data_IF_400445932799
#
_entry.id   IF_400445932799
#
_cell.length_a   1.000
_cell.length_b   1.000
_cell.length_c   1.000
_cell.angle_alpha   90.00
_cell.angle_beta   90.00
_cell.angle_gamma   90.00
#
_symmetry.space_group_name_H-M   'P 1'
#
loop_
_entity.id
_entity.type
_entity.pdbx_description
1 polymer ?
#
# COMPACT_ATOMS: atom_id res chain seq x y z
N UNK A 1 14.78 14.95 -7.32
CA UNK A 1 14.11 13.93 -6.63
C UNK A 1 12.41 13.46 -7.44
N UNK A 2 12.56 12.21 -8.09
CA UNK A 2 11.35 12.42 -8.91
C UNK A 2 9.87 11.69 -7.38
N UNK A 3 9.07 13.25 -7.37
CA UNK A 3 7.85 13.05 -6.61
C UNK A 3 7.01 11.94 -7.46
N UNK A 4 6.41 11.27 -6.61
CA UNK A 4 5.25 10.59 -7.02
C UNK A 4 3.95 11.00 -7.81
N UNK A 5 3.12 10.58 -8.44
CA UNK A 5 2.34 11.12 -9.14
C UNK A 5 1.25 11.71 -7.86
N UNK A 6 0.83 10.94 -7.35
CA UNK A 6 0.25 11.06 -6.21
C UNK A 6 0.54 12.52 -5.21
N UNK A 7 1.70 12.54 -5.05
CA UNK A 7 2.14 13.54 -4.25
C UNK A 7 1.86 14.90 -4.92
N UNK A 8 2.16 14.86 -6.11
CA UNK A 8 2.37 15.98 -6.52
C UNK A 8 0.55 16.20 -7.35
N UNK A 9 -0.35 15.50 -7.06
CA UNK A 9 -1.19 15.91 -7.43
C UNK A 9 -2.07 16.88 -6.02
N UNK A 10 -1.43 16.11 -5.04
CA UNK A 10 -1.91 16.28 -3.37
C UNK A 10 -1.39 18.05 -2.98
N UNK A 11 0.41 18.34 -3.69
CA UNK A 11 0.51 19.15 -3.41
C UNK A 11 0.17 20.53 -3.90
N UNK A 12 -1.07 20.21 -5.22
CA UNK A 12 -0.92 21.01 -6.09
C UNK A 12 -2.71 21.73 -5.85
N UNK A 13 -3.80 20.60 -5.18
CA UNK A 13 -5.29 20.49 -5.08
C UNK A 13 -5.41 20.52 -3.72
N UNK A 14 -4.22 19.93 -2.82
CA UNK A 14 -5.22 19.73 -1.29
C UNK A 14 -5.70 20.88 -0.63
N UNK A 15 -4.93 22.51 -1.19
CA UNK A 15 -5.32 23.93 0.05
C UNK A 15 -6.66 23.74 -0.32
N UNK A 16 -7.28 23.72 -1.61
CA UNK A 16 -8.59 24.62 -2.67
C UNK A 16 -9.50 23.16 -1.74
N UNK A 17 -9.25 22.15 -1.99
CA UNK A 17 -9.86 20.78 -1.30
C UNK A 17 -10.13 20.88 0.22
N UNK A 18 -9.17 21.24 0.75
CA UNK A 18 -8.95 21.25 2.14
C UNK A 18 -9.94 22.92 2.84
N UNK A 19 -9.88 23.88 2.42
CA UNK A 19 -10.60 25.10 2.36
C UNK A 19 -12.24 24.54 2.24
N UNK A 20 -12.28 23.75 0.95
CA UNK A 20 -13.89 23.73 0.74
C UNK A 20 -14.94 22.90 1.26
N UNK A 21 -13.68 21.42 1.83
CA UNK A 21 -14.50 20.13 2.67
C UNK A 21 -14.23 20.18 4.50
N UNK A 22 -13.11 21.21 4.93
CA UNK A 22 -12.71 21.14 6.06
C UNK A 22 -13.22 20.57 7.26
N UNK A 23 -14.58 20.70 7.49
CA UNK A 23 -15.79 20.34 8.54
C UNK A 23 -16.18 18.57 7.72
N UNK A 24 -15.68 18.20 6.97
CA UNK A 24 -15.64 17.00 6.63
C UNK A 24 -14.90 15.55 6.61
N UNK A 25 -13.70 16.77 6.94
CA UNK A 25 -12.43 15.48 6.33
C UNK A 25 -12.15 14.84 7.95
N UNK A 26 -12.00 13.58 7.54
CA UNK A 26 -11.34 13.21 9.45
C UNK A 26 -10.01 13.17 9.64
N UNK A 27 -10.11 13.99 10.76
CA UNK A 27 -8.23 14.51 11.22
C UNK A 27 -7.60 13.55 11.07
N UNK A 28 -7.13 12.34 10.52
CA UNK A 28 -6.57 11.15 9.96
C UNK A 28 -6.58 10.93 8.53
N UNK A 29 -7.12 11.65 7.91
CA UNK A 29 -6.95 11.91 6.07
C UNK A 29 -5.97 13.18 6.02
N UNK A 30 -6.67 14.22 7.12
CA UNK A 30 -5.21 15.49 6.99
C UNK A 30 -3.77 15.10 7.64
N UNK A 31 -3.57 14.06 8.52
CA UNK A 31 -2.32 13.83 8.84
C UNK A 31 -1.78 12.73 7.83
N UNK A 32 -2.47 12.13 6.85
CA UNK A 32 -2.41 10.94 5.96
C UNK A 32 -1.68 12.09 4.87
N UNK A 33 -1.81 12.36 4.17
CA UNK A 33 -1.94 13.82 3.15
C UNK A 33 -0.85 14.61 3.48
N UNK A 34 -0.65 14.68 4.87
CA UNK A 34 0.72 15.70 5.32
C UNK A 34 1.65 14.86 5.54
N UNK A 35 1.64 13.86 5.59
CA UNK A 35 2.69 12.51 5.70
C UNK A 35 3.22 12.67 4.40
N UNK A 36 1.81 11.89 2.86
CA UNK A 36 2.28 11.95 1.23
C UNK A 36 3.09 12.79 1.40
N UNK A 37 3.07 14.35 1.28
CA UNK A 37 3.10 15.79 1.03
C UNK A 37 5.12 15.68 1.39
N UNK A 38 5.17 15.48 2.21
CA UNK A 38 6.30 15.05 3.06
C UNK A 38 7.51 13.60 2.97
N UNK A 39 6.59 13.05 2.02
CA UNK A 39 7.60 11.67 1.40
C UNK A 39 9.06 11.43 0.85
N UNK A 40 10.11 11.44 1.51
CA UNK A 40 11.00 11.10 1.21
C UNK A 40 11.76 12.81 0.79
N UNK A 41 11.33 13.31 1.79
CA UNK A 41 11.84 14.76 2.10
C UNK A 41 12.72 14.78 3.10
N UNK A 42 14.03 15.13 2.29
CA UNK A 42 15.55 15.59 3.42
C UNK A 42 15.45 16.62 4.28
N UNK A 43 14.57 17.40 4.50
CA UNK A 43 14.31 17.80 5.65
C UNK A 43 14.33 17.40 6.84
N UNK A 44 13.55 16.03 6.40
CA UNK A 44 12.39 15.12 7.61
C UNK A 44 13.89 14.06 7.84
N UNK A 45 14.97 13.94 7.46
CA UNK A 45 16.09 12.66 7.49
C UNK A 45 16.34 12.31 6.39
N UNK A 46 17.55 11.79 6.23
CA UNK A 46 17.69 11.02 5.24
C UNK A 46 19.30 10.26 5.58
N UNK A 47 19.50 8.76 4.81
CA UNK A 47 20.82 8.66 4.68
C UNK A 47 21.85 9.08 3.42
N UNK A 48 22.70 9.13 4.19
CA UNK A 48 24.06 9.45 3.23
C UNK A 48 24.66 8.26 2.74
N UNK A 49 25.05 7.97 1.22
CA UNK A 49 25.46 6.96 1.07
C UNK A 49 26.69 7.51 0.09
N UNK A 50 27.70 7.07 0.45
CA UNK A 50 29.17 7.55 -0.47
C UNK A 50 29.73 6.12 -1.39
N UNK A 51 29.96 6.29 -2.33
CA UNK A 51 30.85 4.72 -2.68
C UNK A 51 32.29 5.11 -2.84
N UNK A 52 32.80 4.12 -2.21
CA UNK A 52 34.53 4.27 -2.21
C UNK A 52 35.07 4.43 -3.17
N UNK A 53 34.75 3.93 -4.68
CA UNK A 53 35.68 3.86 -5.20
C UNK A 53 35.97 5.06 -6.17
N UNK A 54 34.32 5.58 -6.40
CA UNK A 54 33.98 7.07 -7.25
C UNK A 54 34.30 8.29 -6.74
N UNK A 55 34.10 8.29 -5.03
CA UNK A 55 33.71 9.29 -4.21
C UNK A 55 32.15 9.21 -4.62
N UNK A 56 31.12 9.37 -5.17
CA UNK A 56 30.31 9.71 -5.34
C UNK A 56 29.32 9.55 -4.09
N UNK A 57 28.45 11.00 -4.07
CA UNK A 57 28.05 10.95 -2.92
C UNK A 57 26.08 11.29 -2.91
N UNK A 58 25.13 10.17 -2.12
CA UNK A 58 23.88 10.10 -2.54
C UNK A 58 22.80 10.37 -1.46
N UNK A 59 21.71 10.95 -1.20
CA UNK A 59 21.11 11.16 -0.18
C UNK A 59 20.15 10.74 -0.36
N UNK A 60 19.23 9.71 -0.13
CA UNK A 60 18.28 9.58 0.22
C UNK A 60 17.09 9.25 1.07
N UNK A 61 16.23 10.34 1.27
CA UNK A 61 15.50 10.73 2.30
C UNK A 61 14.48 9.61 2.95
N UNK A 62 13.91 9.35 3.65
CA UNK A 62 13.17 8.42 4.80
C UNK A 62 12.19 8.36 4.03
N UNK A 63 11.37 7.29 4.01
CA UNK A 63 10.05 7.18 3.21
C UNK A 63 9.02 7.45 4.45
N UNK A 64 7.94 7.99 3.98
CA UNK A 64 6.67 8.18 5.04
C UNK A 64 5.97 6.67 5.63
N UNK A 65 6.20 5.87 5.28
CA UNK A 65 5.69 4.81 5.00
C UNK A 65 3.93 4.29 5.38
N UNK A 66 3.64 5.66 4.98
CA UNK A 66 1.74 5.59 4.83
C UNK A 66 1.60 4.53 3.86
N UNK A 67 0.34 3.76 3.96
CA UNK A 67 -0.53 2.70 3.00
C UNK A 67 -0.94 3.42 1.82
N UNK A 68 -1.42 4.84 2.07
CA UNK A 68 -1.88 5.69 0.97
C UNK A 68 -0.76 6.76 0.16
N UNK A 69 -0.12 6.13 0.62
CA UNK A 69 1.88 6.56 -0.47
C UNK A 69 1.60 5.78 -1.32
N UNK A 70 1.50 5.60 -2.64
CA UNK A 70 1.00 4.91 -3.47
C UNK A 70 2.68 3.94 -3.67
N UNK A 71 3.90 5.81 -2.92
CA UNK A 71 5.12 4.44 -3.47
C UNK A 71 5.46 3.84 -2.35
N UNK A 72 4.93 3.91 -1.35
CA UNK A 72 5.43 3.03 -0.08
C UNK A 72 4.88 2.03 0.03
N UNK A 73 3.44 2.27 -0.56
CA UNK A 73 2.26 1.13 -0.45
C UNK A 73 2.37 0.22 -1.26
N UNK A 74 3.14 0.47 -2.07
CA UNK A 74 3.90 -0.71 -3.18
C UNK A 74 4.39 -1.56 -2.84
N UNK A 75 5.83 -0.94 -2.40
CA UNK A 75 7.05 -1.39 -1.06
C UNK A 75 6.39 -2.30 -0.63
N UNK A 76 5.39 -2.13 0.27
CA UNK A 76 4.67 -3.10 1.28
C UNK A 76 3.61 -4.27 0.56
N UNK A 77 2.79 -3.91 -0.58
CA UNK A 77 2.83 -5.09 -1.12
C UNK A 77 3.41 -5.78 -1.71
N UNK A 78 4.39 -5.43 -2.57
CA UNK A 78 5.46 -6.49 -3.04
C UNK A 78 6.21 -7.20 -2.19
N UNK A 79 6.81 -6.35 -0.85
CA UNK A 79 7.17 -7.17 0.63
C UNK A 79 6.36 -7.91 0.74
N UNK A 80 5.24 -7.86 1.13
CA UNK A 80 4.46 -8.65 1.20
C UNK A 80 3.75 -10.13 0.38
N UNK A 81 3.61 -9.78 -0.68
CA UNK A 81 3.34 -10.94 -1.86
C UNK A 81 5.22 -11.49 -1.76
N UNK A 82 6.10 -11.58 -1.80
CA UNK A 82 7.46 -12.02 -1.57
C UNK A 82 7.32 -13.08 -0.79
N UNK A 83 6.90 -12.59 0.64
CA UNK A 83 6.99 -13.30 1.87
C UNK A 83 6.10 -14.12 1.80
N UNK A 84 4.31 -13.82 1.25
CA UNK A 84 4.06 -15.08 0.94
C UNK A 84 4.19 -16.57 -0.06
N UNK A 85 5.06 -16.07 -1.42
CA UNK A 85 5.54 -16.53 -2.37
C UNK A 85 6.15 -17.48 -1.50
N UNK A 86 7.30 -17.37 -0.38
CA UNK A 86 7.91 -18.19 -0.01
C UNK A 86 7.40 -19.49 1.01
N UNK A 87 5.88 -19.07 1.63
CA UNK A 87 5.40 -19.58 2.35
C UNK A 87 3.87 -20.82 1.28
N UNK A 88 4.32 -20.50 0.15
CA UNK A 88 3.44 -21.43 -0.89
C UNK A 88 3.65 -22.67 -1.25
N UNK A 89 2.72 -24.09 -0.82
CA UNK A 89 3.42 -24.87 -0.68
C UNK A 89 2.64 -25.62 -2.47
N UNK A 90 4.23 -26.09 -3.06
CA UNK A 90 3.78 -26.61 -4.62
C UNK A 90 2.60 -27.65 -4.64
N UNK A 91 1.47 -27.48 -4.42
CA UNK A 91 0.05 -27.94 -4.34
C UNK A 91 -0.98 -26.71 -5.17
N UNK A 92 -2.18 -27.72 -5.87
CA UNK A 92 -3.54 -27.64 -5.96
C UNK A 92 -4.15 -26.32 -5.20
N UNK A 93 -3.90 -24.95 -5.49
CA UNK A 93 -4.88 -24.05 -4.30
C UNK A 93 -6.17 -23.73 -4.39
N UNK A 94 -7.02 -23.47 -3.52
CA UNK A 94 -8.26 -23.54 -3.61
C UNK A 94 -8.92 -22.42 -3.00
N UNK A 95 -8.53 -21.22 -3.81
CA UNK A 95 -8.59 -19.99 -3.76
C UNK A 95 -9.99 -18.61 -2.57
N UNK A 96 -11.04 -19.95 -2.70
CA UNK A 96 -12.40 -19.50 -2.23
C UNK A 96 -12.74 -20.68 -1.88
N UNK A 97 -13.33 -21.24 -0.76
CA UNK A 97 -14.33 -22.37 -0.48
C UNK A 97 -15.36 -21.58 0.38
N UNK A 98 -16.48 -21.71 0.08
CA UNK A 98 -18.12 -21.67 0.10
C UNK A 98 -18.48 -22.73 1.40
N UNK A 99 -18.46 -22.14 2.27
CA UNK A 99 -18.89 -23.00 3.58
C UNK A 99 -20.69 -22.77 2.80
N UNK A 100 -20.85 -24.30 2.98
CA UNK A 100 -22.96 -24.77 2.65
C UNK A 100 -23.57 -24.44 4.18
N UNK A 101 -24.40 -23.48 4.44
CA UNK A 101 -25.38 -23.19 5.16
C UNK A 101 -25.89 -24.64 5.68
N UNK A 102 -26.31 -24.93 6.96
CA UNK A 102 -26.17 -26.35 7.17
C UNK A 102 -27.64 -27.43 7.00
N UNK A 103 -28.81 -26.13 6.29
CA UNK A 103 -30.36 -26.10 5.62
C UNK A 103 -29.92 -27.25 4.10
N UNK A 104 -28.47 -26.53 3.66
CA UNK A 104 -28.36 -27.07 1.84
C UNK A 104 -27.28 -27.89 1.95
N UNK A 105 -26.95 -28.60 3.64
CA UNK A 105 -25.99 -29.51 3.24
C UNK A 105 -26.36 -31.11 2.66
N UNK A 106 -27.38 -31.21 3.34
CA UNK A 106 -28.33 -32.19 2.25
C UNK A 106 -28.87 -32.30 1.17
N UNK A 107 -29.11 -31.06 0.66
CA UNK A 107 -28.85 -31.09 -0.52
C UNK A 107 -28.05 -31.02 -1.28
N UNK A 108 -26.90 -30.34 -1.54
CA UNK A 108 -25.57 -30.71 -1.99
C UNK A 108 -24.80 -31.77 -1.80
N UNK A 109 -25.20 -32.62 -0.38
CA UNK A 109 -24.44 -33.92 -0.25
C UNK A 109 -25.17 -34.90 -0.89
N UNK A 110 -26.01 -35.05 -1.92
CA UNK A 110 -26.62 -35.94 -2.54
C UNK A 110 -26.49 -35.70 -4.12
N UNK A 111 -26.37 -34.37 -4.50
CA UNK A 111 -26.40 -34.08 -5.88
C UNK A 111 -25.23 -32.83 -5.58
N UNK A 112 -24.22 -33.84 -6.03
CA UNK A 112 -22.75 -32.80 -5.81
C UNK A 112 -22.54 -31.86 -6.94
N UNK A 113 -22.98 -32.43 -7.93
CA UNK A 113 -22.30 -32.15 -9.48
C UNK A 113 -23.01 -30.30 -9.71
N UNK A 114 -24.31 -30.38 -9.20
CA UNK A 114 -25.39 -29.27 -9.06
C UNK A 114 -24.36 -27.65 -8.40
N UNK A 115 -23.11 -27.93 -8.15
CA UNK A 115 -22.50 -26.36 -7.50
C UNK A 115 -21.85 -26.53 -8.89
N UNK A 116 -21.18 -26.67 -9.65
CA UNK A 116 -21.18 -25.98 -11.47
C UNK A 116 -21.90 -24.86 -11.82
#
# INVERSE_FOLDING_TARGET
>A
MIKSKLRKILEENWDEFYKRYKNRIRPSVIAEVKKVMKCKDISNGYIELKCKDCGEIKKVGFTCKSRFCTSCGKVYVDNWVNGMLGKLINVKHRHMVFTIPEELRNYFGRERDSIE
#
